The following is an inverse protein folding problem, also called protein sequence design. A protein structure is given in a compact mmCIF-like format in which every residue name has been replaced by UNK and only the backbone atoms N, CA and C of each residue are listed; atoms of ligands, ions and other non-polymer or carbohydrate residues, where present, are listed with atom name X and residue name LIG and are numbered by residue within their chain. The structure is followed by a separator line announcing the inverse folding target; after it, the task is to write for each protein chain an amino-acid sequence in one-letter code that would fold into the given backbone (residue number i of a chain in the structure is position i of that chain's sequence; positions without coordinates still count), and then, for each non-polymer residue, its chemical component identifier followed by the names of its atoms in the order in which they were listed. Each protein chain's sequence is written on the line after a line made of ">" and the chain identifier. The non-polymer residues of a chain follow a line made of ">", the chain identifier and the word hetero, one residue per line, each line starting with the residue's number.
data_IF_171471255297
#
_entry.id   IF_171471255297
#
_cell.length_a   1.000
_cell.length_b   1.000
_cell.length_c   1.000
_cell.angle_alpha   90.00
_cell.angle_beta   90.00
_cell.angle_gamma   90.00
#
_symmetry.space_group_name_H-M   'P 1'
#
loop_
_entity.id
_entity.type
_entity.pdbx_description
1 polymer ?
#
# COMPACT_ATOMS: atom_id res chain seq x y z
N UNK A 1 13.15 -4.43 4.84
CA UNK A 1 11.94 -4.99 5.19
C UNK A 1 10.77 -5.80 4.26
N UNK A 2 9.54 -6.94 4.77
CA UNK A 2 8.94 -6.91 3.59
C UNK A 2 7.53 -6.92 4.36
N UNK A 3 6.85 -6.07 3.26
CA UNK A 3 5.58 -5.45 3.84
C UNK A 3 4.48 -6.39 2.91
N UNK A 4 4.22 -7.91 2.71
CA UNK A 4 3.59 -8.21 1.66
C UNK A 4 1.78 -8.60 1.97
N UNK A 5 1.21 -7.78 1.42
CA UNK A 5 -0.32 -7.90 1.60
C UNK A 5 -0.82 -7.26 2.99
N UNK A 6 0.15 -6.66 3.73
CA UNK A 6 -0.33 -6.13 4.89
C UNK A 6 -0.91 -4.51 5.07
N UNK A 7 -0.84 -3.64 4.03
CA UNK A 7 -1.06 -2.15 3.82
C UNK A 7 -2.83 -2.22 3.83
N UNK A 8 -3.15 -3.03 3.08
CA UNK A 8 -4.75 -3.05 2.86
C UNK A 8 -5.67 -3.79 3.97
N UNK A 9 -5.07 -4.28 5.32
CA UNK A 9 -4.92 -4.61 6.18
C UNK A 9 -5.44 -3.58 7.81
N UNK A 10 -4.25 -2.63 7.40
CA UNK A 10 -3.95 -2.10 8.65
C UNK A 10 -5.29 -1.15 8.84
N UNK A 11 -5.09 -0.61 10.66
CA UNK A 11 -6.39 0.31 10.68
C UNK A 11 -6.29 1.84 10.25
N UNK A 12 -5.22 1.80 10.18
CA UNK A 12 -4.43 3.70 9.27
C UNK A 12 -3.25 3.31 8.80
N UNK A 13 -3.82 3.30 7.46
CA UNK A 13 -2.50 2.40 6.66
C UNK A 13 -1.25 3.31 6.38
N UNK A 14 -1.64 4.73 5.81
CA UNK A 14 -0.61 5.36 6.20
C UNK A 14 0.27 6.03 7.59
N UNK A 15 -0.27 5.88 8.44
CA UNK A 15 0.23 6.16 9.40
C UNK A 15 1.16 5.21 9.88
N UNK A 16 0.87 3.68 10.12
CA UNK A 16 1.61 2.15 10.01
C UNK A 16 2.60 2.28 8.84
N UNK A 17 2.26 2.71 7.77
CA UNK A 17 3.63 2.93 6.79
C UNK A 17 4.29 3.77 7.29
N UNK A 18 4.41 4.88 7.79
CA UNK A 18 5.37 5.52 8.33
C UNK A 18 6.29 4.98 9.33
N UNK A 19 5.54 4.25 10.70
CA UNK A 19 5.74 3.87 11.45
C UNK A 19 7.09 2.55 10.91
N UNK A 20 6.57 1.63 9.96
CA UNK A 20 7.17 0.83 9.30
C UNK A 20 8.76 1.11 8.73
N UNK A 21 7.94 2.60 8.03
CA UNK A 21 9.19 3.46 6.76
C UNK A 21 10.36 3.41 8.14
N UNK A 22 10.24 4.21 9.28
CA UNK A 22 11.35 4.52 9.96
C UNK A 22 12.23 3.37 10.74
N UNK A 23 11.59 1.99 10.78
CA UNK A 23 12.86 1.03 10.79
C UNK A 23 13.08 0.34 9.82
N UNK A 24 13.28 0.94 8.42
CA UNK A 24 14.28 0.37 7.31
C UNK A 24 14.48 1.02 6.18
N UNK A 25 15.50 1.37 5.72
CA UNK A 25 16.17 1.42 4.57
C UNK A 25 15.64 1.31 3.02
N UNK A 26 15.44 -0.08 3.16
CA UNK A 26 14.83 -0.79 2.12
C UNK A 26 13.23 -1.20 2.17
N UNK A 27 12.33 -0.73 1.50
CA UNK A 27 11.07 -1.35 1.70
C UNK A 27 10.59 -2.12 0.50
N UNK A 28 9.91 -3.51 0.45
CA UNK A 28 9.20 -4.15 -0.47
C UNK A 28 7.58 -4.38 -0.14
N UNK A 29 7.09 -3.53 -0.52
CA UNK A 29 5.70 -3.50 -0.52
C UNK A 29 4.54 -4.37 -1.78
N UNK A 30 4.08 -4.87 -0.98
CA UNK A 30 2.75 -5.59 -1.91
C UNK A 30 1.12 -5.24 -1.24
N UNK A 31 0.43 -4.54 -2.12
CA UNK A 31 -0.76 -4.35 -1.51
C UNK A 31 -1.93 -4.39 -2.85
N UNK A 32 -3.12 -4.61 -2.10
CA UNK A 32 -4.44 -4.69 -3.73
C UNK A 32 -4.25 -3.13 -3.55
N UNK A 33 -4.75 -3.04 -5.20
CA UNK A 33 -4.71 -1.71 -5.52
C UNK A 33 -6.21 -1.55 -5.74
N UNK A 34 -6.81 -0.22 -5.85
CA UNK A 34 -7.97 1.12 -6.88
C UNK A 34 -7.48 0.51 -7.95
N UNK A 35 -8.64 0.13 -9.22
CA UNK A 35 -8.18 0.77 -10.55
C UNK A 35 -8.23 2.22 -11.07
N UNK A 36 -8.26 2.78 -10.23
CA UNK A 36 -8.79 3.83 -10.90
C UNK A 36 -7.08 5.33 -10.41
N UNK A 37 -7.83 6.90 -11.54
CA UNK A 37 -6.45 7.16 -11.51
C UNK A 37 -6.54 8.41 -10.44
N UNK A 38 -5.21 8.83 -10.17
CA UNK A 38 -5.07 9.69 -9.13
C UNK A 38 -4.66 9.61 -7.93
N UNK A 39 -4.75 10.36 -6.70
CA UNK A 39 -4.28 10.15 -5.50
C UNK A 39 -5.07 9.79 -4.63
N UNK A 40 -5.82 8.68 -4.43
CA UNK A 40 -7.01 8.14 -3.35
C UNK A 40 -6.86 6.86 -2.65
N UNK A 41 -7.27 6.94 -1.78
CA UNK A 41 -7.73 5.39 -0.93
C UNK A 41 -9.07 5.41 -0.59
N UNK A 42 -9.76 3.77 -1.21
CA UNK A 42 -10.89 3.77 -1.16
C UNK A 42 -11.06 2.53 0.13
N UNK A 43 -11.71 3.19 1.07
CA UNK A 43 -12.67 2.37 2.28
C UNK A 43 -13.73 1.43 1.77
N UNK A 44 -13.26 -0.16 1.83
CA UNK A 44 -13.96 -1.30 2.19
C UNK A 44 -14.96 -1.26 3.31
N UNK A 45 -16.13 -0.96 3.78
CA UNK A 45 -16.77 -1.29 5.06
C UNK A 45 -16.86 -3.32 5.03
N UNK A 46 -16.42 -3.69 6.26
CA UNK A 46 -16.94 -5.17 6.49
C UNK A 46 -18.35 -5.05 6.01
N UNK A 47 -18.35 -6.54 5.30
CA UNK A 47 -19.94 -7.10 4.81
C UNK A 47 -19.93 -8.08 5.01
N UNK A 48 -21.53 -8.66 5.71
CA UNK A 48 -22.53 -9.84 6.53
C UNK A 48 -22.07 -10.47 5.05
N UNK A 49 -21.29 -11.78 5.18
CA UNK A 49 -21.48 -13.18 4.04
C UNK A 49 -20.26 -12.86 3.11
N UNK A 50 -19.84 -11.76 3.24
CA UNK A 50 -18.64 -11.69 2.20
C UNK A 50 -17.00 -11.53 2.39
N UNK A 51 -17.12 -10.70 3.52
CA UNK A 51 -15.97 -9.91 4.53
C UNK A 51 -16.06 -9.09 5.83
N UNK A 52 -15.07 -10.28 7.17
CA UNK A 52 -15.45 -9.24 8.56
C UNK A 52 -14.84 -8.20 8.43
N UNK A 53 -13.59 -7.60 7.59
CA UNK A 53 -12.72 -7.14 8.05
C UNK A 53 -12.62 -5.78 7.41
N UNK A 54 -12.73 -4.40 7.59
CA UNK A 54 -12.31 -3.18 7.01
C UNK A 54 -10.71 -3.55 5.64
N UNK A 55 -10.99 -3.00 4.59
CA UNK A 55 -9.91 -2.68 3.55
C UNK A 55 -10.14 -1.67 3.00
N UNK A 56 -8.87 -1.61 2.83
CA UNK A 56 -7.98 -0.41 2.01
C UNK A 56 -7.40 -0.40 0.54
N UNK A 57 -8.14 0.56 -0.24
CA UNK A 57 -7.62 0.22 -1.41
C UNK A 57 -7.25 1.07 -2.04
N UNK A 58 -5.99 2.19 -2.26
CA UNK A 58 -5.55 2.86 -2.61
C UNK A 58 -4.80 2.53 -3.91
N UNK A 59 -4.85 3.71 -4.25
CA UNK A 59 -4.44 3.95 -6.20
C UNK A 59 -2.64 3.62 -6.23
N UNK A 60 -2.32 3.01 -7.14
CA UNK A 60 -1.08 3.15 -7.33
C UNK A 60 -0.22 4.63 -7.27
N UNK A 61 -0.82 5.67 -7.70
CA UNK A 61 -0.32 7.20 -6.82
C UNK A 61 -0.06 7.20 -5.58
N UNK A 62 -1.62 6.88 -5.06
CA UNK A 62 -1.38 7.26 -3.68
C UNK A 62 -0.38 6.51 -3.15
N UNK A 63 0.02 4.67 -3.51
CA UNK A 63 0.97 4.30 -3.12
C UNK A 63 2.10 4.76 -3.35
N UNK A 64 2.86 5.36 -3.83
CA UNK A 64 3.65 5.83 -4.71
C UNK A 64 3.50 7.65 -3.58
N UNK A 65 2.66 8.13 -3.75
CA UNK A 65 2.99 9.34 -2.75
C UNK A 65 3.46 9.34 -0.84
N UNK A 66 2.50 8.35 -0.65
CA UNK A 66 2.63 7.88 0.83
C UNK A 66 3.96 7.13 0.91
N UNK A 67 5.09 6.59 -0.16
CA UNK A 67 6.50 6.11 0.01
C UNK A 67 7.42 7.41 0.18
N UNK A 68 7.00 8.65 -0.83
CA UNK A 68 7.66 10.11 -0.90
C UNK A 68 7.13 10.62 0.02
N UNK A 69 6.15 10.33 1.12
CA UNK A 69 6.04 11.17 2.15
C UNK A 69 6.81 10.75 3.30
N UNK A 70 6.77 9.36 2.89
CA UNK A 70 7.43 8.18 3.95
C UNK A 70 9.58 8.45 3.67
N UNK A 71 9.75 9.40 3.03
CA UNK A 71 10.86 9.88 2.53
C UNK A 71 11.63 8.43 2.33
N UNK A 72 11.23 8.07 0.94
CA UNK A 72 11.77 6.95 0.35
C UNK A 72 11.84 7.54 -1.30
N UNK A 73 13.47 7.93 -1.57
CA UNK A 73 13.51 8.91 -2.62
C UNK A 73 13.66 8.11 -4.05
N UNK A 74 14.04 6.74 -4.03
CA UNK A 74 13.79 5.88 -5.08
C UNK A 74 12.40 4.61 -5.32
N UNK A 75 11.79 4.77 -6.09
CA UNK A 75 10.60 4.19 -5.82
C UNK A 75 10.32 3.21 -7.35
N UNK A 76 10.46 2.41 -7.16
CA UNK A 76 10.60 1.04 -8.57
C UNK A 76 8.93 0.26 -8.35
N UNK A 77 8.10 0.11 -9.63
CA UNK A 77 7.04 -0.99 -9.60
C UNK A 77 7.77 -2.00 -9.96
N UNK A 78 7.31 -2.76 -9.84
CA UNK A 78 7.68 -4.34 -9.83
C UNK A 78 6.38 -4.97 -10.81
N UNK A 79 6.26 -5.33 -11.71
CA UNK A 79 5.53 -6.45 -12.79
C UNK A 79 4.66 -6.98 -11.47
N UNK A 80 3.44 -7.11 -11.73
CA UNK A 80 2.96 -8.41 -11.06
C UNK A 80 1.94 -8.47 -11.84
N UNK A 81 1.56 -10.33 -11.78
CA UNK A 81 0.76 -10.72 -13.37
C UNK A 81 -0.92 -10.59 -12.42
N UNK A 82 -0.94 -10.64 -11.20
CA UNK A 82 -2.30 -10.39 -10.69
C UNK A 82 -3.14 -8.98 -10.69
N UNK A 83 -4.41 -9.68 -11.28
CA UNK A 83 -5.18 -7.88 -11.22
C UNK A 83 -5.33 -7.27 -9.88
N UNK A 84 -5.18 -5.94 -10.34
CA UNK A 84 -5.37 -4.97 -9.00
C UNK A 84 -3.99 -5.43 -7.77
N UNK A 85 -3.11 -5.91 -8.18
CA UNK A 85 -1.73 -5.97 -7.17
C UNK A 85 -0.98 -4.89 -7.74
N UNK A 86 -0.78 -4.17 -6.94
CA UNK A 86 0.96 -3.81 -6.57
C UNK A 86 1.97 -4.24 -6.23
N UNK A 87 3.11 -4.21 -6.79
CA UNK A 87 4.32 -4.58 -6.19
C UNK A 87 5.46 -2.99 -5.85
N UNK A 88 5.90 -2.66 -5.33
CA UNK A 88 6.70 -1.44 -5.15
C UNK A 88 7.95 -1.82 -4.01
N UNK A 89 9.07 -1.62 -4.76
CA UNK A 89 10.42 -1.36 -4.44
C UNK A 89 11.09 -0.26 -3.56
N UNK A 90 11.08 0.15 -2.20
CA UNK A 90 11.37 1.92 -2.08
C UNK A 90 12.82 1.81 -1.45
N UNK A 91 13.42 2.52 -1.69
CA UNK A 91 14.56 3.00 -1.15
C UNK A 91 14.95 4.27 -0.85
N UNK A 92 15.83 4.75 0.59
CA UNK A 92 15.97 6.04 1.04
C UNK A 92 17.35 6.00 0.04
#
# INVERSE_FOLDING_TARGET
>A
MLALGLLYHLRHPFHDLEIIARATDLLWLETTLHPGEGSFIHFKPPAEGVHHIRKWFPTRDCVRDMLQECRFTSIETIPDPTPNRGSFLARR
#
